data_IF_446727286502
#
_entry.id   IF_446727286502
#
_cell.length_a   1.000
_cell.length_b   1.000
_cell.length_c   1.000
_cell.angle_alpha   90.00
_cell.angle_beta   90.00
_cell.angle_gamma   90.00
#
_symmetry.space_group_name_H-M   'P 1'
#
loop_
_entity.id
_entity.type
_entity.pdbx_description
1 polymer ?
#
# COMPACT_ATOMS: atom_id res chain seq x y z
N UNK A 1 1.07 -16.68 2.38
CA UNK A 1 0.31 -14.91 3.40
C UNK A 1 1.19 -14.15 4.26
N UNK A 2 1.71 -13.36 4.49
CA UNK A 2 2.11 -12.31 5.30
C UNK A 2 1.59 -12.39 6.96
N UNK A 3 2.35 -13.12 7.92
CA UNK A 3 1.76 -13.54 8.93
C UNK A 3 2.22 -12.23 10.07
N UNK A 4 1.28 -11.13 10.21
CA UNK A 4 1.95 -9.66 11.09
C UNK A 4 1.97 -10.06 12.62
N UNK A 5 1.89 -11.06 13.04
CA UNK A 5 2.11 -11.45 14.71
C UNK A 5 3.17 -10.89 15.15
N UNK A 6 3.96 -10.62 14.42
CA UNK A 6 5.07 -10.16 14.46
C UNK A 6 5.82 -8.46 14.85
N UNK A 7 4.23 -7.94 14.81
CA UNK A 7 4.20 -6.81 15.02
C UNK A 7 3.41 -6.52 16.34
N UNK A 8 3.32 -7.46 16.85
CA UNK A 8 2.36 -7.48 18.24
C UNK A 8 3.40 -6.89 19.29
N UNK A 9 3.55 -5.58 19.26
CA UNK A 9 4.14 -4.82 20.11
C UNK A 9 3.52 -3.46 20.00
N UNK A 10 3.84 -2.43 21.15
CA UNK A 10 4.14 -1.15 21.43
C UNK A 10 5.06 -0.37 20.36
N UNK A 11 5.36 0.08 19.24
CA UNK A 11 5.94 0.58 18.66
C UNK A 11 6.45 2.18 19.05
N UNK A 12 7.72 2.70 19.39
CA UNK A 12 8.05 3.99 19.30
C UNK A 12 8.01 4.73 17.77
N UNK A 13 8.05 5.76 17.61
CA UNK A 13 7.83 6.52 16.41
C UNK A 13 9.73 5.99 15.99
N UNK A 14 10.47 5.84 16.66
CA UNK A 14 11.48 5.19 16.25
C UNK A 14 11.78 4.13 15.98
N UNK A 15 11.07 3.03 16.85
CA UNK A 15 11.13 1.40 16.24
C UNK A 15 10.11 1.46 15.43
N UNK A 16 8.89 2.28 15.03
CA UNK A 16 8.42 1.71 13.63
C UNK A 16 9.24 1.94 12.63
N UNK A 17 10.16 2.97 12.52
CA UNK A 17 11.11 2.87 11.46
C UNK A 17 12.82 2.21 11.05
N UNK A 18 12.83 1.89 12.06
CA UNK A 18 14.38 1.25 12.35
C UNK A 18 14.05 -0.38 12.07
N UNK A 19 12.99 -0.47 13.00
CA UNK A 19 12.42 -2.08 13.31
C UNK A 19 11.35 -2.23 12.26
N UNK A 20 9.90 -2.25 12.34
CA UNK A 20 8.82 -2.42 11.98
C UNK A 20 8.91 -2.30 9.88
N UNK A 21 9.20 -1.31 10.32
CA UNK A 21 9.49 -1.36 8.08
C UNK A 21 10.49 -2.59 7.86
N UNK A 22 11.71 -2.21 7.84
CA UNK A 22 12.56 -3.41 7.21
C UNK A 22 12.14 -4.78 7.25
N UNK A 23 11.04 -5.42 8.36
CA UNK A 23 10.59 -6.32 8.76
C UNK A 23 9.69 -6.35 8.05
N UNK A 24 8.62 -5.54 7.85
CA UNK A 24 7.39 -5.40 6.70
C UNK A 24 7.90 -5.33 4.89
N UNK A 25 9.15 -4.49 4.61
CA UNK A 25 9.65 -4.75 3.32
C UNK A 25 10.11 -6.56 3.41
N UNK A 26 11.39 -6.93 4.05
CA UNK A 26 11.12 -8.31 3.82
C UNK A 26 10.54 -9.21 3.99
N UNK A 27 9.22 -9.30 4.83
CA UNK A 27 8.09 -10.17 5.00
C UNK A 27 7.05 -10.11 3.53
N UNK A 28 7.10 -8.72 3.11
CA UNK A 28 6.56 -8.68 1.50
C UNK A 28 7.20 -9.24 0.42
N UNK A 29 8.60 -9.18 0.27
CA UNK A 29 9.17 -9.55 -0.99
C UNK A 29 9.52 -11.03 -0.55
N UNK A 30 9.53 -11.95 0.59
CA UNK A 30 9.71 -13.22 0.59
C UNK A 30 8.30 -13.87 0.01
N UNK A 31 6.79 -13.38 0.59
CA UNK A 31 5.77 -13.51 0.67
C UNK A 31 5.49 -13.00 -0.86
N UNK A 32 6.05 -12.24 -1.74
CA UNK A 32 5.94 -12.28 -3.34
C UNK A 32 6.70 -12.80 -4.04
N UNK A 33 8.44 -13.57 -3.74
CA UNK A 33 8.77 -14.23 -4.50
C UNK A 33 8.53 -15.45 -4.84
N UNK A 34 7.77 -16.28 -3.92
CA UNK A 34 6.87 -17.25 -3.80
C UNK A 34 5.64 -17.61 -5.00
N UNK A 35 5.52 -16.56 -5.05
CA UNK A 35 4.09 -16.24 -6.15
C UNK A 35 4.61 -15.45 -7.19
N UNK A 36 5.96 -15.16 -7.40
CA UNK A 36 6.32 -14.79 -9.04
C UNK A 36 7.88 -14.47 -8.79
N UNK A 37 8.45 -15.40 -8.89
CA UNK A 37 9.78 -16.30 -8.90
C UNK A 37 10.80 -15.14 -10.03
N UNK A 38 10.00 -14.95 -11.00
CA UNK A 38 11.26 -14.06 -12.13
C UNK A 38 11.11 -12.78 -12.13
N UNK A 39 10.37 -12.17 -11.00
CA UNK A 39 10.21 -11.03 -10.54
C UNK A 39 11.33 -10.20 -10.88
N UNK A 40 10.98 -8.24 -10.83
CA UNK A 40 11.59 -7.41 -10.42
C UNK A 40 11.95 -6.46 -9.65
N UNK A 41 11.90 -6.55 -8.78
CA UNK A 41 11.70 -5.44 -7.79
C UNK A 41 12.50 -4.47 -7.74
N UNK A 42 11.88 -3.19 -7.78
CA UNK A 42 12.37 -1.89 -7.48
C UNK A 42 11.71 -1.23 -6.59
N UNK A 43 12.80 -0.49 -5.88
CA UNK A 43 12.08 0.26 -4.51
C UNK A 43 12.32 1.76 -4.97
N UNK A 44 11.39 2.31 -4.88
CA UNK A 44 11.33 4.46 -4.95
C UNK A 44 10.44 5.18 -4.20
N UNK A 45 10.71 6.26 -3.81
CA UNK A 45 10.03 7.11 -3.10
C UNK A 45 9.55 8.24 -4.09
N UNK A 46 8.69 9.07 -3.44
CA UNK A 46 7.94 9.99 -4.61
C UNK A 46 6.98 10.60 -3.52
N UNK A 47 6.75 12.24 -3.48
CA UNK A 47 5.68 12.37 -2.28
C UNK A 47 5.81 12.13 -1.00
N UNK A 48 6.80 11.87 -0.57
CA UNK A 48 7.34 11.35 1.07
C UNK A 48 6.52 10.01 1.10
N UNK A 49 6.56 9.28 0.07
CA UNK A 49 5.84 7.69 0.71
C UNK A 49 7.28 7.01 -0.32
N UNK A 50 7.17 5.60 -0.02
CA UNK A 50 8.09 4.52 -0.69
C UNK A 50 7.36 3.32 -1.31
N UNK A 51 7.61 2.69 -2.30
CA UNK A 51 6.96 1.90 -3.20
C UNK A 51 7.83 0.87 -3.17
N UNK A 52 7.26 -0.60 -3.74
CA UNK A 52 8.26 -1.48 -3.90
C UNK A 52 7.31 -1.81 -5.57
N UNK A 53 8.23 -1.82 -6.45
CA UNK A 53 7.25 -2.20 -8.03
C UNK A 53 7.90 -3.22 -8.18
N UNK A 54 7.31 -4.46 -9.23
CA UNK A 54 7.34 -4.86 -9.95
C UNK A 54 7.77 -4.49 -11.29
N UNK A 55 8.81 -4.33 -11.96
CA UNK A 55 9.19 -3.85 -13.41
C UNK A 55 8.76 -5.10 -14.19
N UNK A 56 8.95 -5.91 -14.05
CA UNK A 56 9.08 -6.92 -15.14
C UNK A 56 7.51 -7.79 -15.54
N UNK A 57 6.81 -7.32 -14.38
CA UNK A 57 5.03 -7.80 -14.21
C UNK A 57 4.18 -6.72 -14.13
N UNK A 58 5.10 -5.67 -14.14
CA UNK A 58 4.26 -4.13 -14.08
C UNK A 58 3.58 -4.18 -12.87
N UNK A 59 3.50 -4.80 -11.77
CA UNK A 59 2.77 -4.24 -10.07
C UNK A 59 3.22 -4.10 -9.30
N UNK A 60 2.45 -2.81 -8.29
CA UNK A 60 2.88 -2.25 -7.48
C UNK A 60 2.61 -3.25 -6.55
N UNK A 61 3.64 -3.79 -5.41
CA UNK A 61 3.48 -4.72 -4.75
C UNK A 61 3.13 -4.19 -3.07
N UNK A 62 3.91 -2.72 -3.19
CA UNK A 62 3.47 -2.37 -1.87
C UNK A 62 3.57 -0.87 -1.73
N UNK A 63 3.26 -0.07 -1.25
CA UNK A 63 3.49 1.63 -0.69
C UNK A 63 3.34 1.72 0.78
N UNK A 64 4.38 2.48 1.13
CA UNK A 64 4.22 2.92 2.75
C UNK A 64 4.58 4.58 2.89
N UNK A 65 4.30 4.93 4.03
CA UNK A 65 5.08 6.20 4.81
C UNK A 65 4.26 6.48 5.80
N UNK A 66 5.43 7.93 6.71
CA UNK A 66 4.79 8.59 7.92
C UNK A 66 3.51 9.45 7.38
N UNK A 67 2.36 9.74 7.75
CA UNK A 67 1.93 10.21 7.50
C UNK A 67 1.85 11.76 7.99
N UNK A 68 1.50 13.05 7.37
CA UNK A 68 1.73 13.90 7.96
C UNK A 68 0.10 14.90 8.11
N UNK A 69 -0.51 14.20 8.57
CA UNK A 69 -1.85 14.35 8.49
C UNK A 69 -2.48 15.27 6.91
N UNK A 70 -3.78 15.65 7.02
CA UNK A 70 -4.58 15.81 5.89
C UNK A 70 -3.35 16.83 4.33
N UNK A 71 -3.32 16.38 3.62
CA UNK A 71 -2.53 17.03 2.46
C UNK A 71 -3.29 17.87 2.01
N UNK A 72 -2.52 19.16 2.26
CA UNK A 72 -3.58 20.64 1.49
C UNK A 72 -3.46 20.78 -0.08
N UNK A 73 -2.56 19.83 -0.70
CA UNK A 73 -2.33 20.36 -2.23
C UNK A 73 -3.48 19.54 -3.01
N UNK A 74 -3.98 20.59 -4.26
CA UNK A 74 -4.32 19.92 -5.04
C UNK A 74 -4.49 18.86 -5.89
N UNK A 75 -5.76 18.57 -5.71
CA UNK A 75 -5.77 17.12 -6.76
C UNK A 75 -5.25 17.13 -7.98
N UNK A 76 -3.92 16.61 -8.48
CA UNK A 76 -3.06 16.65 -10.07
C UNK A 76 -3.71 16.11 -10.74
N UNK A 77 -5.25 16.58 -11.56
CA UNK A 77 -5.79 15.96 -12.42
C UNK A 77 -5.28 15.32 -13.60
N UNK A 78 -3.72 15.56 -14.15
CA UNK A 78 -3.05 15.36 -15.26
C UNK A 78 -2.30 14.75 -15.90
N UNK A 79 -1.94 13.42 -14.60
CA UNK A 79 -1.15 12.57 -14.85
C UNK A 79 -1.94 11.25 -13.69
N UNK A 80 -2.56 10.84 -14.95
CA UNK A 80 -3.49 9.40 -15.03
C UNK A 80 -3.69 8.60 -16.34
N UNK A 81 -2.40 8.67 -16.95
CA UNK A 81 -2.02 8.20 -18.28
C UNK A 81 -1.57 6.13 -18.08
N UNK A 82 -2.15 5.55 -18.86
CA UNK A 82 -2.24 4.49 -18.94
C UNK A 82 -1.46 2.87 -18.18
N UNK A 83 -1.47 3.54 -16.98
CA UNK A 83 -1.39 2.26 -15.52
C UNK A 83 -1.94 2.46 -14.36
N UNK A 84 -2.91 1.01 -13.50
CA UNK A 84 -2.86 -0.11 -14.01
C UNK A 84 -3.56 -0.24 -15.86
N UNK A 85 -3.67 -1.18 -16.83
CA UNK A 85 -4.93 -1.25 -17.75
C UNK A 85 -6.20 -1.50 -16.64
N UNK A 86 -7.24 -0.94 -17.33
CA UNK A 86 -8.73 -1.22 -16.93
C UNK A 86 -8.98 -2.82 -16.49
N UNK A 87 -9.35 -2.72 -15.35
CA UNK A 87 -9.72 -4.27 -14.67
C UNK A 87 -11.18 -4.06 -15.34
N UNK A 88 -12.02 -3.79 -15.82
CA UNK A 88 -13.25 -4.00 -16.52
C UNK A 88 -14.25 -2.71 -15.31
N UNK A 89 -15.49 -2.74 -16.06
CA UNK A 89 -16.51 -1.99 -15.09
C UNK A 89 -16.89 -1.77 -14.07
N UNK A 90 -16.28 -3.04 -12.78
CA UNK A 90 -16.31 -3.18 -11.59
C UNK A 90 -14.99 -2.42 -10.90
N UNK A 91 -14.05 -2.42 -11.67
CA UNK A 91 -13.07 -2.01 -11.03
C UNK A 91 -12.31 -0.43 -11.02
N UNK A 92 -12.40 -0.24 -10.13
CA UNK A 92 -11.52 1.06 -9.75
C UNK A 92 -9.54 1.36 -9.96
N UNK A 93 -9.01 2.67 -10.54
CA UNK A 93 -7.81 2.50 -10.49
C UNK A 93 -7.90 2.80 -8.37
N UNK A 94 -7.53 2.03 -7.96
CA UNK A 94 -7.88 1.94 -6.06
C UNK A 94 -6.33 2.43 -5.84
N UNK A 95 -5.91 3.80 -5.35
CA UNK A 95 -4.94 4.52 -4.43
C UNK A 95 -4.18 3.56 -3.20
N UNK A 96 -2.92 3.10 -3.80
CA UNK A 96 -2.31 2.49 -2.66
C UNK A 96 -1.79 3.57 -0.85
N UNK A 97 -1.68 4.66 -1.29
CA UNK A 97 -1.21 5.47 -1.09
C UNK A 97 -2.48 6.86 -0.92
N UNK A 98 -3.66 7.00 -0.17
CA UNK A 98 -4.71 8.06 -0.40
C UNK A 98 -4.29 9.49 -0.76
N UNK A 99 -4.93 10.35 -1.86
CA UNK A 99 -4.55 11.32 -2.25
C UNK A 99 -4.85 12.18 -0.94
N UNK A 100 -6.00 11.84 0.10
CA UNK A 100 -5.74 13.01 1.57
C UNK A 100 -4.53 12.88 2.22
N UNK A 101 -3.60 11.48 2.04
CA UNK A 101 -2.19 11.34 2.53
C UNK A 101 -0.86 11.73 1.66
N UNK A 102 -1.33 12.64 0.47
CA UNK A 102 -0.50 13.06 -0.57
C UNK A 102 0.20 12.06 -1.46
N UNK A 103 -0.61 10.90 -2.01
CA UNK A 103 -0.04 9.79 -2.76
C UNK A 103 -0.68 10.25 -4.36
N UNK A 104 0.40 10.93 -5.24
CA UNK A 104 -0.50 11.43 -6.14
C UNK A 104 -0.33 10.71 -7.83
N UNK A 105 1.17 9.51 -7.68
CA UNK A 105 1.57 8.88 -8.94
C UNK A 105 1.16 7.71 -9.60
N UNK A 106 0.92 7.60 -10.57
CA UNK A 106 0.53 6.40 -11.50
C UNK A 106 1.17 5.19 -11.09
N UNK A 107 1.96 4.97 -10.03
CA UNK A 107 2.67 3.68 -9.69
C UNK A 107 1.72 3.39 -8.28
N UNK A 108 1.13 4.29 -7.87
CA UNK A 108 0.08 4.52 -6.80
C UNK A 108 -1.41 3.61 -7.19
N UNK A 109 -1.08 3.08 -8.27
CA UNK A 109 -2.59 3.00 -8.89
C UNK A 109 -2.45 1.76 -9.05
N UNK A 110 -3.59 0.72 -8.69
CA UNK A 110 -4.30 -1.07 -8.97
C UNK A 110 -5.56 -1.27 -9.65
N UNK A 111 -6.04 -1.97 -9.95
CA UNK A 111 -7.17 -2.44 -10.49
C UNK A 111 -7.98 -3.32 -9.06
N UNK A 112 -9.10 -2.17 -8.39
CA UNK A 112 -9.18 -2.58 -7.25
C UNK A 112 -10.92 -2.95 -7.34
N UNK A 113 -11.10 -3.63 -6.92
CA UNK A 113 -12.87 -3.60 -6.95
C UNK A 113 -13.50 -2.27 -6.34
N UNK A 114 -14.64 -1.69 -7.09
CA UNK A 114 -15.73 -0.71 -6.60
C UNK A 114 -15.56 -0.74 -5.07
N UNK A 115 -16.06 -1.45 -4.50
CA UNK A 115 -16.74 -2.00 -2.96
C UNK A 115 -15.67 -1.49 -2.45
N UNK A 116 -14.61 -2.24 -2.08
CA UNK A 116 -13.50 -2.29 -1.41
C UNK A 116 -13.24 -0.88 -1.49
N UNK A 117 -12.57 -0.27 -2.50
CA UNK A 117 -12.15 1.01 -2.61
C UNK A 117 -12.71 1.98 -2.06
N UNK A 118 -14.38 2.08 -2.48
CA UNK A 118 -14.88 3.12 -1.86
C UNK A 118 -15.46 3.13 -0.03
N UNK A 119 -15.24 1.72 0.62
CA UNK A 119 -16.10 1.27 1.05
C UNK A 119 -15.05 0.94 2.47
N UNK A 120 -14.34 0.04 3.18
CA UNK A 120 -13.95 -0.38 3.96
C UNK A 120 -12.04 0.14 4.45
N UNK A 121 -11.68 0.25 3.15
CA UNK A 121 -10.46 0.72 2.42
C UNK A 121 -10.28 2.01 3.72
N UNK A 122 -11.37 3.14 3.82
CA UNK A 122 -11.58 4.56 3.69
C UNK A 122 -11.38 4.40 5.18
N UNK A 123 -11.66 3.60 6.08
CA UNK A 123 -11.65 3.16 7.99
C UNK A 123 -10.04 3.54 8.29
N UNK A 124 -9.18 3.16 7.72
CA UNK A 124 -7.66 2.95 8.12
C UNK A 124 -6.75 4.46 7.36
N UNK A 125 -7.37 5.01 5.89
CA UNK A 125 -7.51 6.32 5.28
C UNK A 125 -7.35 7.67 6.48
N UNK A 126 -8.60 7.45 6.76
CA UNK A 126 -9.41 8.43 7.84
C UNK A 126 -8.17 8.68 9.34
N UNK A 127 -8.52 7.15 9.90
CA UNK A 127 -7.11 7.27 10.89
C UNK A 127 -5.90 7.79 10.58
N UNK A 128 -5.25 7.26 9.53
CA UNK A 128 -3.69 7.83 9.19
C UNK A 128 -4.20 9.21 8.64
N UNK A 129 -4.82 10.35 8.34
CA UNK A 129 -5.05 11.18 7.91
C UNK A 129 -5.00 12.32 9.28
N UNK A 130 -6.40 11.51 10.17
CA UNK A 130 -6.35 12.34 11.84
C UNK A 130 -4.97 11.52 12.45
N UNK A 131 -3.96 11.38 12.09
CA UNK A 131 -2.94 10.78 12.99
C UNK A 131 -1.59 11.20 12.69
N UNK A 132 -0.99 12.27 12.58
CA UNK A 132 0.45 12.76 11.75
C UNK A 132 1.62 11.63 12.78
N UNK A 133 2.35 11.28 12.45
CA UNK A 133 3.32 10.51 12.83
C UNK A 133 3.33 9.09 12.58
N UNK A 134 1.79 8.60 12.15
CA UNK A 134 1.39 7.11 12.05
C UNK A 134 2.03 6.70 10.45
N UNK A 135 2.68 5.24 10.74
CA UNK A 135 2.96 4.89 9.54
C UNK A 135 1.88 3.89 9.09
N UNK A 136 1.79 4.47 7.99
CA UNK A 136 0.41 3.61 6.85
C UNK A 136 1.06 3.15 5.91
N UNK A 137 0.63 2.02 5.84
CA UNK A 137 0.94 1.23 4.44
C UNK A 137 -0.37 0.10 3.63
N UNK A 138 0.23 -0.19 3.02
CA UNK A 138 -0.75 -1.19 1.86
C UNK A 138 -0.08 -2.22 1.25
N UNK A 139 -0.20 -3.73 1.31
CA UNK A 139 0.80 -4.85 0.13
C UNK A 139 -0.17 -5.22 -0.35
N UNK A 140 0.00 -5.20 -1.80
CA UNK A 140 -1.15 -6.20 -2.97
C UNK A 140 -0.84 -7.58 -2.88
N UNK A 141 -1.60 -7.74 -2.88
CA UNK A 141 -1.38 -9.50 -3.17
C UNK A 141 -1.74 -10.42 -4.32
N UNK A 142 -0.92 -10.99 -5.20
CA UNK A 142 -1.24 -11.27 -6.44
C UNK A 142 -1.60 -12.98 -6.58
N UNK A 143 -2.47 -13.12 -7.73
CA UNK A 143 -2.15 -14.45 -7.64
C UNK A 143 -1.05 -15.50 -8.56
N UNK A 144 -0.75 -16.69 -8.77
CA UNK A 144 0.25 -17.16 -9.58
C UNK A 144 0.00 -16.90 -10.97
N UNK A 145 -0.78 -16.38 -11.86
CA UNK A 145 -1.14 -15.84 -13.16
C UNK A 145 -0.76 -14.74 -13.61
N UNK A 146 0.12 -14.50 -14.65
CA UNK A 146 0.45 -13.65 -15.31
C UNK A 146 -0.82 -12.35 -15.19
N UNK A 147 -0.89 -11.42 -14.24
CA UNK A 147 -1.85 -10.83 -14.55
C UNK A 147 -1.68 -9.10 -13.55
N UNK A 148 -1.94 -8.15 -14.09
CA UNK A 148 -1.92 -6.79 -12.90
C UNK A 148 -3.10 -6.66 -11.98
N UNK A 149 -4.19 -8.03 -11.77
CA UNK A 149 -4.76 -7.68 -10.96
C UNK A 149 -4.54 -8.51 -9.63
N UNK A 150 -4.38 -7.30 -8.71
CA UNK A 150 -4.11 -8.70 -7.59
C UNK A 150 -5.56 -9.33 -6.75
N UNK A 151 -5.31 -10.32 -6.30
CA UNK A 151 -6.53 -10.85 -5.74
C UNK A 151 -6.57 -10.02 -4.24
N UNK A 152 -5.86 -9.58 -4.19
CA UNK A 152 -6.76 -8.92 -2.12
C UNK A 152 -5.23 -7.85 -1.84
N UNK A 153 -5.61 -7.00 -0.94
CA UNK A 153 -4.88 -6.27 -0.07
C UNK A 153 -4.70 -6.34 1.56
N UNK A 154 -3.46 -5.97 2.12
CA UNK A 154 -2.88 -6.02 3.27
C UNK A 154 -2.72 -4.64 4.03
N UNK A 155 -4.03 -3.88 4.32
CA UNK A 155 -3.72 -2.27 4.58
C UNK A 155 -3.47 -2.49 6.50
N UNK A 156 -2.49 -1.41 6.30
CA UNK A 156 -1.97 -1.30 7.79
C UNK A 156 -1.46 -0.05 8.45
N UNK A 157 -2.03 0.11 9.68
CA UNK A 157 -1.51 1.25 10.45
C UNK A 157 -0.87 1.07 11.73
N UNK A 158 0.27 2.05 11.62
CA UNK A 158 1.02 1.85 12.96
C UNK A 158 1.16 2.98 13.11
N UNK A 159 0.54 3.12 14.60
CA UNK A 159 0.40 4.23 15.48
C UNK A 159 1.31 4.12 16.73
N UNK A 160 2.28 5.41 16.87
CA UNK A 160 3.61 4.77 18.11
C UNK A 160 2.44 5.15 19.47
N UNK A 161 2.88 4.02 19.96
CA UNK A 161 2.19 3.63 21.33
C UNK A 161 1.21 2.82 21.57
N UNK A 162 0.20 2.95 20.55
CA UNK A 162 -0.65 1.35 20.05
C UNK A 162 -0.40 0.60 19.14
N UNK A 163 -0.95 -0.44 19.52
CA UNK A 163 -1.08 -1.87 18.49
C UNK A 163 -1.21 -1.57 17.47
N UNK A 164 -0.60 -2.43 16.06
CA UNK A 164 -0.77 -2.36 14.85
C UNK A 164 -2.41 -2.81 14.89
N UNK A 165 -2.75 -1.28 13.60
CA UNK A 165 -4.36 -2.03 12.89
C UNK A 165 -4.35 -2.33 11.72
N UNK A 166 -4.22 -4.06 11.72
CA UNK A 166 -4.07 -4.51 9.93
C UNK A 166 -5.50 -4.92 9.90
N UNK A 167 -5.62 -4.59 8.39
CA UNK A 167 -6.90 -5.78 7.69
C UNK A 167 -6.72 -6.05 6.37
N UNK A 168 -7.22 -7.27 6.02
CA UNK A 168 -7.37 -8.12 4.67
C UNK A 168 -8.29 -6.93 4.07
N UNK A 169 -8.40 -7.63 2.67
CA UNK A 169 -9.88 -7.30 1.83
C UNK A 169 -8.79 -8.27 0.32
N UNK A 170 -10.15 -9.03 0.08
CA UNK A 170 -10.05 -9.39 -1.23
C UNK A 170 -10.56 -8.69 -2.26
N UNK A 171 -10.05 -8.84 -3.62
CA UNK A 171 -10.27 -8.05 -4.55
C UNK A 171 -10.67 -8.84 -5.88
#
# INVERSE_FOLDING_TARGET
MVDYSKLRGLFSSRAIEEEAVPWLIAAWLDNYDLLSPDNEIVETTTGGFSYLFDVQNGRLLAAWGFSLGRHAGARDKARMAGHPRSGGELYHRGHAIPHTLGGPIDINLVPQLGSVNVGPFRELEKKAVATPGALYFTYWRYGNAPSQMPIGVDQGLLVPGKMPEIKRHGN
#
